data_IF_699690702241
#
_entry.id   IF_699690702241
#
_cell.length_a   1.000
_cell.length_b   1.000
_cell.length_c   1.000
_cell.angle_alpha   90.00
_cell.angle_beta   90.00
_cell.angle_gamma   90.00
#
_symmetry.space_group_name_H-M   'P 1'
#
loop_
_entity.id
_entity.type
_entity.pdbx_description
1 polymer ?
#
# COMPACT_ATOMS: atom_id res chain seq x y z
N UNK A 1 13.50 -18.22 -10.69
CA UNK A 1 14.52 -17.78 -11.31
C UNK A 1 14.97 -16.94 -12.65
N UNK A 2 14.81 -17.55 -13.71
CA UNK A 2 14.87 -16.56 -14.84
C UNK A 2 13.66 -15.02 -14.82
N UNK A 3 12.79 -15.59 -14.49
CA UNK A 3 11.78 -14.62 -14.54
C UNK A 3 11.26 -13.82 -13.42
N UNK A 4 12.38 -14.00 -12.35
CA UNK A 4 12.44 -13.04 -11.41
C UNK A 4 13.69 -12.39 -11.63
N UNK A 5 14.93 -12.85 -12.18
CA UNK A 5 15.46 -11.58 -12.93
C UNK A 5 15.29 -10.97 -14.02
N UNK A 6 14.20 -11.17 -14.71
CA UNK A 6 13.83 -10.09 -15.50
C UNK A 6 12.83 -8.79 -14.59
N UNK A 7 12.28 -9.24 -13.95
CA UNK A 7 11.68 -8.22 -13.11
C UNK A 7 12.78 -7.23 -11.95
N UNK A 8 13.63 -7.82 -11.94
CA UNK A 8 14.85 -7.17 -11.12
C UNK A 8 15.32 -5.93 -12.13
N UNK A 9 15.79 -6.68 -13.49
CA UNK A 9 15.96 -5.89 -14.43
C UNK A 9 15.35 -4.78 -15.35
N UNK A 10 13.79 -4.68 -15.15
CA UNK A 10 13.10 -4.08 -15.29
C UNK A 10 12.98 -3.02 -14.42
N UNK A 11 12.72 -3.10 -12.99
CA UNK A 11 13.23 -1.81 -12.29
C UNK A 11 14.13 -1.62 -12.12
N UNK A 12 15.69 -2.16 -12.66
CA UNK A 12 17.02 -1.31 -12.49
C UNK A 12 16.61 -0.22 -13.74
N UNK A 13 16.18 -1.06 -14.60
CA UNK A 13 15.61 -0.19 -16.58
C UNK A 13 14.97 1.25 -16.22
N UNK A 14 13.91 0.77 -15.09
CA UNK A 14 12.86 2.00 -14.64
C UNK A 14 13.55 3.38 -13.62
N UNK A 15 14.06 2.40 -12.75
CA UNK A 15 15.12 3.76 -11.81
C UNK A 15 16.53 4.30 -12.40
N UNK A 16 16.72 3.77 -13.26
CA UNK A 16 18.00 4.34 -14.10
C UNK A 16 17.19 5.54 -15.00
N UNK A 17 16.52 5.36 -15.78
CA UNK A 17 15.65 6.23 -16.55
C UNK A 17 14.58 7.86 -15.89
N UNK A 18 14.50 7.12 -14.43
CA UNK A 18 14.21 8.50 -13.57
C UNK A 18 14.83 9.20 -13.27
N UNK A 19 16.70 9.50 -13.19
CA UNK A 19 17.98 10.04 -13.21
C UNK A 19 17.81 11.36 -14.50
N UNK A 20 17.08 11.47 -15.28
CA UNK A 20 17.59 11.84 -16.90
C UNK A 20 17.06 12.79 -17.29
N UNK A 21 15.62 13.30 -16.85
CA UNK A 21 14.88 14.22 -17.70
C UNK A 21 14.66 15.59 -17.13
N UNK A 22 15.02 16.69 -17.51
CA UNK A 22 14.74 18.26 -17.25
C UNK A 22 13.37 18.66 -17.88
N UNK A 23 12.58 18.98 -17.47
CA UNK A 23 10.95 19.55 -17.80
C UNK A 23 11.52 20.72 -18.91
N UNK A 24 10.52 20.76 -19.32
CA UNK A 24 10.42 22.13 -20.68
C UNK A 24 9.12 22.53 -20.09
N UNK A 25 8.30 23.59 -20.03
CA UNK A 25 7.15 24.51 -19.18
C UNK A 25 6.70 25.15 -20.54
N UNK A 26 5.60 25.05 -21.54
CA UNK A 26 4.84 26.08 -22.05
C UNK A 26 3.56 26.08 -21.88
N UNK A 27 3.31 27.14 -20.93
CA UNK A 27 2.10 28.36 -21.22
C UNK A 27 0.49 28.01 -21.87
N UNK A 28 -0.32 27.74 -21.05
CA UNK A 28 -1.58 29.17 -21.43
C UNK A 28 -2.26 28.89 -20.43
N UNK A 29 -3.34 30.07 -19.90
CA UNK A 29 -3.07 30.77 -18.61
C UNK A 29 -4.27 31.20 -17.87
N UNK A 30 -4.97 30.93 -18.20
CA UNK A 30 -6.58 31.00 -16.81
C UNK A 30 -7.43 30.07 -16.61
N UNK A 31 -7.34 27.89 -17.40
CA UNK A 31 -7.69 27.47 -16.00
C UNK A 31 -6.70 26.68 -15.94
N UNK A 32 -4.98 27.07 -16.22
CA UNK A 32 -3.83 26.59 -15.34
C UNK A 32 -3.82 27.17 -13.76
N UNK A 33 -4.75 27.71 -13.34
CA UNK A 33 -4.24 28.68 -11.87
C UNK A 33 -5.29 27.85 -11.41
N UNK A 34 -6.28 27.13 -11.49
CA UNK A 34 -6.99 25.97 -10.56
C UNK A 34 -5.97 24.57 -10.89
N UNK A 35 -5.99 24.36 -12.10
CA UNK A 35 -4.96 23.52 -12.55
C UNK A 35 -3.73 23.29 -11.66
N UNK A 36 -2.98 24.20 -11.26
CA UNK A 36 -1.65 24.31 -10.93
C UNK A 36 -1.71 24.59 -9.42
N UNK A 37 -2.60 25.16 -8.53
CA UNK A 37 -3.10 25.03 -7.30
C UNK A 37 -3.38 23.52 -7.08
N UNK A 38 -3.90 22.74 -7.64
CA UNK A 38 -4.25 21.12 -7.72
C UNK A 38 -3.02 20.08 -8.17
N UNK A 39 -2.51 20.85 -9.25
CA UNK A 39 -0.97 19.90 -9.38
C UNK A 39 -0.51 20.01 -7.68
N UNK A 40 -0.01 21.51 -6.97
CA UNK A 40 0.74 21.58 -6.03
C UNK A 40 0.21 20.97 -4.95
N UNK A 41 -1.34 20.48 -5.07
CA UNK A 41 -1.71 19.57 -3.78
C UNK A 41 -2.06 18.36 -4.07
N UNK A 42 -1.60 17.60 -5.55
CA UNK A 42 -1.29 16.37 -5.68
C UNK A 42 0.27 15.84 -5.25
N UNK A 43 0.94 17.01 -5.46
CA UNK A 43 2.30 16.80 -4.81
C UNK A 43 2.45 16.82 -3.68
N UNK A 44 1.79 18.02 -3.09
CA UNK A 44 2.29 17.98 -1.60
C UNK A 44 1.36 16.74 -0.79
N UNK A 45 -0.10 15.98 -1.03
CA UNK A 45 -0.75 14.84 -0.97
C UNK A 45 0.16 14.04 -1.38
N UNK A 46 0.75 13.48 -1.86
CA UNK A 46 2.11 12.42 -1.64
C UNK A 46 3.51 12.44 -0.79
N UNK A 47 3.43 13.88 -0.45
CA UNK A 47 4.52 13.84 0.78
C UNK A 47 4.46 13.06 2.00
N UNK A 48 5.28 12.59 2.79
CA UNK A 48 4.99 12.15 3.64
C UNK A 48 4.74 12.75 5.15
N UNK A 49 4.05 12.78 6.04
CA UNK A 49 3.78 13.98 6.93
C UNK A 49 4.60 13.28 8.17
N UNK A 50 5.19 14.09 8.77
CA UNK A 50 6.11 13.50 9.93
C UNK A 50 5.23 13.11 10.95
N UNK A 51 6.19 11.60 11.89
CA UNK A 51 5.09 10.75 12.47
C UNK A 51 4.49 12.12 14.09
N UNK A 52 5.58 12.77 13.81
CA UNK A 52 5.69 13.73 15.30
C UNK A 52 4.14 15.13 14.86
N UNK A 53 3.53 15.18 13.52
CA UNK A 53 2.75 16.51 13.19
C UNK A 53 1.95 16.47 14.39
N UNK A 54 1.34 17.88 14.77
CA UNK A 54 0.39 18.42 15.58
C UNK A 54 -0.80 17.51 15.15
N UNK A 55 -1.89 17.74 15.63
CA UNK A 55 -3.32 16.94 16.14
C UNK A 55 -3.66 17.95 14.79
N UNK A 56 -3.89 19.45 14.76
CA UNK A 56 -3.95 20.21 13.69
C UNK A 56 -4.00 19.93 12.36
N UNK A 57 -2.21 19.63 12.52
CA UNK A 57 -1.73 19.25 11.04
C UNK A 57 -2.83 17.93 10.35
N UNK A 58 -2.62 16.94 11.45
CA UNK A 58 -3.82 16.01 10.53
C UNK A 58 -4.84 16.09 10.80
N UNK A 59 -5.27 17.05 10.77
CA UNK A 59 -6.85 17.10 10.55
C UNK A 59 -6.62 18.26 9.22
N UNK A 60 -6.00 18.63 8.99
CA UNK A 60 -5.65 19.32 8.16
C UNK A 60 -5.12 18.78 6.60
N UNK A 61 -4.50 17.71 6.65
CA UNK A 61 -3.83 16.62 6.25
C UNK A 61 -5.25 15.85 5.52
N UNK A 62 -6.10 15.43 6.72
CA UNK A 62 -7.14 14.59 6.14
C UNK A 62 -8.23 15.18 5.24
N UNK A 63 -8.75 16.69 5.75
CA UNK A 63 -9.40 17.81 5.03
C UNK A 63 -9.20 17.69 3.87
N UNK A 64 -7.65 17.82 3.15
CA UNK A 64 -6.99 18.22 2.13
C UNK A 64 -6.89 16.84 1.55
N UNK A 65 -6.92 15.63 1.93
CA UNK A 65 -7.19 14.50 1.39
C UNK A 65 -8.96 13.95 0.90
N UNK A 66 -9.97 14.98 1.70
CA UNK A 66 -11.12 14.63 1.80
C UNK A 66 -11.66 15.64 0.19
N UNK A 67 -10.91 16.69 0.63
CA UNK A 67 -11.15 17.27 -1.09
C UNK A 67 -10.30 17.50 -2.28
N UNK A 68 -9.09 16.65 -2.02
CA UNK A 68 -8.71 15.88 -3.22
C UNK A 68 -9.46 14.82 -3.95
N UNK A 69 -10.04 13.67 -2.93
CA UNK A 69 -10.67 12.58 -3.17
C UNK A 69 -12.21 13.32 -4.28
N UNK A 70 -12.42 14.08 -3.01
CA UNK A 70 -13.77 14.46 -3.70
C UNK A 70 -13.80 15.22 -4.69
N UNK A 71 -12.89 15.84 -5.35
CA UNK A 71 -12.53 16.72 -6.83
C UNK A 71 -12.19 15.39 -7.71
N UNK A 72 -11.24 14.41 -7.25
CA UNK A 72 -11.14 13.35 -8.44
C UNK A 72 -12.40 12.31 -8.37
N UNK A 73 -13.72 12.59 -7.66
CA UNK A 73 -14.79 11.49 -7.51
C UNK A 73 -15.56 11.99 -8.35
N UNK A 74 -16.22 13.55 -7.97
CA UNK A 74 -17.01 13.97 -8.11
C UNK A 74 -16.99 15.44 -9.71
N UNK A 75 -15.97 15.17 -10.15
CA UNK A 75 -16.34 16.39 -11.29
C UNK A 75 -16.60 15.73 -12.41
N UNK A 76 -17.38 17.39 -13.00
CA UNK A 76 -18.28 16.54 -14.08
C UNK A 76 -16.94 16.38 -15.22
N UNK A 77 -17.09 15.52 -15.54
CA UNK A 77 -15.77 14.48 -16.68
C UNK A 77 -14.72 13.97 -15.47
N UNK A 78 -13.87 12.97 -16.84
CA UNK A 78 -12.63 12.52 -16.38
C UNK A 78 -11.63 13.54 -16.44
N UNK A 79 -11.10 13.86 -14.91
CA UNK A 79 -10.22 15.09 -14.90
C UNK A 79 -9.09 14.82 -15.54
N UNK A 80 -8.20 15.88 -16.12
CA UNK A 80 -7.33 15.79 -17.17
C UNK A 80 -6.16 15.74 -16.11
N UNK A 81 -5.89 15.20 -15.77
CA UNK A 81 -4.58 15.43 -14.59
C UNK A 81 -3.50 14.34 -14.59
N UNK A 82 -2.24 14.96 -15.53
CA UNK A 82 -1.01 14.20 -15.76
C UNK A 82 -0.67 13.63 -14.10
N UNK A 83 -0.41 12.29 -13.66
CA UNK A 83 0.35 12.35 -12.14
C UNK A 83 1.72 12.84 -11.92
N UNK A 84 1.90 13.52 -11.16
CA UNK A 84 3.70 13.89 -11.49
C UNK A 84 4.18 13.06 -11.48
N UNK A 85 4.20 11.67 -10.97
CA UNK A 85 5.06 10.49 -11.36
C UNK A 85 3.89 8.85 -11.56
N UNK A 86 4.74 8.21 -12.37
CA UNK A 86 4.32 6.51 -11.69
C UNK A 86 3.74 6.17 -10.71
N UNK A 87 4.37 6.55 -9.68
CA UNK A 87 4.35 6.16 -8.24
C UNK A 87 3.83 7.01 -7.18
N UNK A 88 3.07 7.90 -7.90
CA UNK A 88 2.08 9.29 -7.46
C UNK A 88 0.88 8.28 -6.64
N UNK A 89 0.52 7.69 -7.69
CA UNK A 89 -1.04 7.09 -7.07
C UNK A 89 -1.00 6.00 -5.89
N UNK A 90 0.46 5.44 -6.05
CA UNK A 90 0.45 4.20 -4.76
C UNK A 90 0.99 5.49 -3.83
N UNK A 91 1.65 6.53 -3.36
CA UNK A 91 2.55 7.49 -2.79
C UNK A 91 0.85 7.91 -1.73
N UNK A 92 -0.06 8.77 -2.31
CA UNK A 92 -0.91 9.17 -1.81
C UNK A 92 -1.72 7.97 -0.95
N UNK A 93 -2.19 7.14 -1.61
CA UNK A 93 -3.04 5.66 -1.38
C UNK A 93 -2.38 5.67 0.11
N UNK A 94 -0.82 5.24 0.17
CA UNK A 94 -0.33 4.24 1.25
C UNK A 94 0.04 5.65 2.33
N UNK A 95 0.14 6.75 1.92
CA UNK A 95 0.52 7.66 3.04
C UNK A 95 -1.23 8.04 3.59
N UNK A 96 -2.09 7.70 2.78
CA UNK A 96 -3.09 8.07 3.25
C UNK A 96 -3.68 6.87 4.17
N UNK A 97 -3.58 5.96 4.24
CA UNK A 97 -3.51 5.01 4.78
C UNK A 97 -2.57 4.69 5.90
N UNK A 98 -1.42 5.49 5.89
CA UNK A 98 -0.69 5.14 7.10
C UNK A 98 -1.36 6.41 7.60
N UNK A 99 -1.54 7.60 7.66
CA UNK A 99 -1.75 8.25 8.44
C UNK A 99 -3.50 8.22 9.56
N UNK A 100 -4.37 7.53 8.77
CA UNK A 100 -5.24 6.73 8.96
C UNK A 100 -5.22 5.55 9.98
N UNK A 101 -3.78 4.63 9.78
CA UNK A 101 -3.22 3.73 11.09
C UNK A 101 -2.78 4.32 12.36
N UNK A 102 -1.61 5.37 12.02
CA UNK A 102 -1.28 6.51 12.32
C UNK A 102 -2.07 6.84 14.14
N UNK A 103 -3.22 7.84 12.91
CA UNK A 103 -4.52 8.39 14.14
C UNK A 103 -5.37 7.30 14.84
N UNK A 104 -5.10 5.90 14.15
CA UNK A 104 -5.93 4.84 15.03
C UNK A 104 -5.07 4.45 16.48
N UNK A 105 -4.16 3.89 15.99
CA UNK A 105 -2.90 4.16 17.22
C UNK A 105 -3.17 5.17 18.40
N UNK A 106 -2.71 6.15 17.65
CA UNK A 106 -3.04 7.32 18.51
C UNK A 106 -4.35 7.39 19.46
N UNK A 107 -5.28 7.34 18.86
CA UNK A 107 -7.01 6.85 19.35
C UNK A 107 -6.46 6.03 20.54
N UNK A 108 -6.61 4.90 20.09
CA UNK A 108 -6.38 3.64 21.10
C UNK A 108 -5.66 3.82 22.33
N UNK A 109 -4.11 4.84 21.54
CA UNK A 109 -3.63 4.85 22.89
C UNK A 109 -3.90 5.96 23.67
N UNK A 110 -4.75 6.74 23.69
CA UNK A 110 -5.46 7.45 24.35
C UNK A 110 -6.59 7.27 25.32
N UNK A 111 -6.99 6.94 24.21
CA UNK A 111 -8.46 5.87 24.87
C UNK A 111 -7.95 4.93 26.45
N UNK A 112 -6.62 4.74 26.54
CA UNK A 112 -5.99 3.37 27.66
C UNK A 112 -5.54 4.06 28.43
N UNK A 113 -4.78 5.47 28.19
CA UNK A 113 -3.78 6.27 28.75
C UNK A 113 -4.74 7.41 29.91
N UNK A 114 -6.16 7.88 29.39
CA UNK A 114 -7.05 8.47 30.32
C UNK A 114 -6.72 9.50 30.77
N UNK A 115 -5.17 10.24 30.83
CA UNK A 115 -4.58 11.10 32.06
C UNK A 115 -5.04 12.46 31.11
N UNK A 116 -5.21 12.64 29.90
CA UNK A 116 -5.25 14.19 28.99
C UNK A 116 -6.64 13.98 28.69
N UNK A 117 -7.10 15.70 29.50
CA UNK A 117 -8.84 15.01 29.42
C UNK A 117 -9.05 15.81 27.89
N UNK A 118 -8.13 16.93 27.56
CA UNK A 118 -8.05 17.88 26.75
C UNK A 118 -7.79 17.47 25.47
N UNK A 119 -6.78 16.61 25.26
CA UNK A 119 -6.98 15.30 24.21
C UNK A 119 -8.47 14.78 23.76
N UNK A 120 -8.71 14.45 24.91
CA UNK A 120 -9.89 13.26 24.60
C UNK A 120 -10.95 14.42 24.13
N UNK A 121 -11.62 15.65 24.52
CA UNK A 121 -11.91 16.77 24.22
C UNK A 121 -12.36 16.21 22.64
N UNK A 122 -11.01 17.46 22.32
CA UNK A 122 -10.75 17.32 20.88
C UNK A 122 -10.87 16.27 19.74
N UNK A 123 -10.94 14.94 20.42
CA UNK A 123 -10.81 13.94 19.72
C UNK A 123 -12.93 13.47 19.45
N UNK A 124 -13.24 14.15 20.71
CA UNK A 124 -15.01 14.10 20.53
C UNK A 124 -15.56 15.16 20.11
N UNK A 125 -15.04 15.97 19.66
CA UNK A 125 -15.20 17.30 18.98
C UNK A 125 -14.74 17.25 17.37
N UNK A 126 -14.15 16.08 16.91
CA UNK A 126 -14.25 15.47 15.62
C UNK A 126 -13.98 14.46 15.51
N UNK A 127 -15.03 13.41 15.75
CA UNK A 127 -15.47 12.10 15.68
C UNK A 127 -15.14 11.19 14.29
N UNK A 128 -15.61 12.14 13.05
CA UNK A 128 -15.55 11.91 11.70
C UNK A 128 -13.79 11.87 11.05
N UNK A 129 -13.05 12.47 11.97
CA UNK A 129 -11.89 12.60 11.01
C UNK A 129 -11.00 11.34 11.04
N UNK A 130 -10.29 10.91 10.12
CA UNK A 130 -10.04 9.58 9.95
C UNK A 130 -10.59 8.31 10.61
N UNK A 131 -12.39 8.45 10.11
CA UNK A 131 -13.19 7.42 10.32
C UNK A 131 -13.22 5.94 9.12
N UNK A 132 -13.43 4.77 10.12
CA UNK A 132 -12.89 3.72 9.56
C UNK A 132 -14.04 3.57 7.88
N UNK A 133 -15.29 4.44 8.52
CA UNK A 133 -16.14 4.36 7.56
C UNK A 133 -15.80 5.40 6.10
N UNK A 134 -15.12 6.36 6.67
CA UNK A 134 -15.39 7.82 5.61
C UNK A 134 -13.94 7.17 4.62
N UNK A 135 -12.59 5.81 5.37
CA UNK A 135 -11.44 5.57 4.78
C UNK A 135 -12.16 4.67 3.64
N UNK A 136 -13.08 3.90 4.01
CA UNK A 136 -13.39 2.67 3.40
C UNK A 136 -14.61 3.16 2.05
N UNK A 137 -15.16 3.92 2.39
CA UNK A 137 -15.89 4.70 1.64
C UNK A 137 -15.25 5.27 0.26
N UNK A 138 -13.87 6.25 0.51
CA UNK A 138 -13.16 7.04 -0.67
C UNK A 138 -12.90 6.04 -1.25
N UNK A 139 -11.76 4.56 -0.83
CA UNK A 139 -11.18 3.65 -1.46
C UNK A 139 -12.82 2.78 -2.17
N UNK A 140 -13.46 2.47 -1.88
CA UNK A 140 -14.48 2.03 -2.69
C UNK A 140 -15.14 2.81 -3.56
N UNK A 141 -15.28 3.76 -3.32
CA UNK A 141 -16.09 5.06 -4.05
C UNK A 141 -14.43 4.87 -5.69
N UNK A 142 -13.15 5.28 -5.14
CA UNK A 142 -12.56 5.24 -6.08
C UNK A 142 -11.91 3.61 -6.79
N UNK A 143 -12.47 2.83 -6.62
CA UNK A 143 -12.54 1.90 -7.31
C UNK A 143 -13.90 1.28 -8.08
N UNK A 144 -14.90 1.69 -7.73
CA UNK A 144 -15.93 1.72 -8.52
C UNK A 144 -16.22 2.70 -9.80
N UNK A 145 -15.87 4.14 -9.33
CA UNK A 145 -15.40 5.31 -10.30
C UNK A 145 -14.46 5.10 -11.24
N UNK A 146 -13.13 3.85 -11.24
CA UNK A 146 -12.55 3.31 -12.02
C UNK A 146 -12.80 2.20 -13.07
N UNK A 147 -14.25 1.71 -12.27
CA UNK A 147 -14.25 -0.21 -12.88
C UNK A 147 -13.03 -1.20 -13.23
N UNK A 148 -12.18 -0.62 -12.23
CA UNK A 148 -10.85 -1.58 -12.04
C UNK A 148 -11.33 -2.80 -11.94
N UNK A 149 -12.61 -3.64 -11.11
CA UNK A 149 -12.35 -5.13 -10.85
C UNK A 149 -13.19 -5.54 -11.78
N UNK A 150 -14.15 -4.91 -12.81
CA UNK A 150 -14.41 -5.58 -14.10
C UNK A 150 -13.41 -5.69 -15.21
N UNK A 151 -12.75 -4.17 -15.19
CA UNK A 151 -11.35 -4.58 -16.22
C UNK A 151 -10.66 -5.37 -15.92
N UNK A 152 -9.98 -5.48 -14.46
CA UNK A 152 -9.40 -6.98 -14.09
C UNK A 152 -10.17 -8.69 -14.66
N UNK A 153 -11.32 -8.34 -14.20
CA UNK A 153 -12.18 -9.59 -14.79
C UNK A 153 -12.46 -9.96 -16.45
N UNK A 154 -12.55 -8.69 -16.68
CA UNK A 154 -12.15 -9.04 -18.45
C UNK A 154 -11.04 -9.76 -18.93
N UNK A 155 -9.72 -8.84 -18.24
CA UNK A 155 -8.55 -9.20 -18.68
C UNK A 155 -8.23 -10.74 -18.49
N UNK A 156 -8.50 -11.13 -17.36
CA UNK A 156 -8.48 -12.72 -16.86
C UNK A 156 -9.65 -13.73 -17.65
N UNK A 157 -10.71 -13.46 -18.59
CA UNK A 157 -11.70 -13.79 -19.51
C UNK A 157 -10.81 -13.03 -21.04
N UNK A 158 -9.49 -12.75 -21.42
CA UNK A 158 -9.05 -12.65 -22.37
C UNK A 158 -9.98 -11.22 -23.35
N UNK A 159 -10.61 -10.80 -22.74
CA UNK A 159 -11.55 -9.57 -22.68
C UNK A 159 -10.91 -8.27 -23.27
N UNK A 160 -11.40 -7.50 -23.99
CA UNK A 160 -10.71 -5.81 -23.92
C UNK A 160 -11.29 -5.29 -22.91
N UNK A 161 -10.49 -4.76 -22.01
CA UNK A 161 -10.49 -4.26 -20.94
C UNK A 161 -11.20 -2.78 -21.40
N UNK A 162 -10.53 -1.92 -22.30
CA UNK A 162 -10.87 -0.87 -22.91
C UNK A 162 -12.12 -0.65 -22.64
N UNK A 163 -13.15 -1.98 -23.58
CA UNK A 163 -14.75 -1.40 -23.42
C UNK A 163 -15.25 -1.63 -22.25
N UNK A 164 -15.27 -2.13 -21.14
CA UNK A 164 -15.36 -1.97 -19.73
C UNK A 164 -15.20 -0.70 -19.10
N UNK A 165 -14.20 -0.24 -19.51
CA UNK A 165 -13.60 0.98 -18.54
C UNK A 165 -14.32 2.56 -18.27
N UNK A 166 -15.18 2.31 -19.05
CA UNK A 166 -15.79 3.48 -19.22
C UNK A 166 -15.24 4.81 -19.87
N UNK A 167 -15.51 6.14 -19.33
CA UNK A 167 -14.87 7.17 -20.02
C UNK A 167 -14.03 7.62 -18.69
N UNK A 168 -14.04 7.36 -17.58
CA UNK A 168 -13.16 7.69 -16.20
C UNK A 168 -11.76 6.62 -16.17
N UNK A 169 -12.52 4.74 -16.54
CA UNK A 169 -11.31 4.37 -16.11
C UNK A 169 -10.45 4.06 -17.54
N UNK A 170 -10.35 4.94 -18.90
CA UNK A 170 -9.97 4.90 -20.02
C UNK A 170 -8.75 5.14 -19.28
N UNK A 171 -8.99 6.28 -18.44
CA UNK A 171 -7.44 7.33 -18.20
C UNK A 171 -6.56 6.32 -17.04
N UNK A 172 -5.72 6.36 -17.28
CA UNK A 172 -4.49 5.82 -16.36
C UNK A 172 -3.95 6.21 -15.01
N UNK A 173 -4.74 7.43 -14.73
CA UNK A 173 -5.14 7.85 -13.54
C UNK A 173 -5.93 7.23 -12.62
N UNK A 174 -6.67 7.44 -13.32
CA UNK A 174 -8.09 6.45 -12.34
C UNK A 174 -7.85 4.87 -12.29
N UNK A 175 -7.35 4.50 -13.48
CA UNK A 175 -6.50 3.19 -13.65
C UNK A 175 -6.08 2.51 -12.11
N UNK A 176 -4.97 3.46 -12.14
CA UNK A 176 -3.99 3.24 -11.27
C UNK A 176 -4.37 3.68 -9.95
N UNK A 177 -4.91 4.45 -9.32
CA UNK A 177 -5.78 5.00 -8.05
C UNK A 177 -6.87 3.38 -7.87
N UNK A 178 -7.71 3.71 -9.08
CA UNK A 178 -8.52 2.01 -8.38
C UNK A 178 -7.89 0.86 -8.16
N UNK A 179 -6.90 0.51 -9.00
CA UNK A 179 -5.47 -0.51 -8.66
C UNK A 179 -5.15 -0.52 -7.21
N UNK A 180 -4.29 0.35 -6.98
CA UNK A 180 -3.46 0.92 -5.62
C UNK A 180 -4.84 0.68 -4.45
N UNK A 181 -5.94 1.49 -4.93
CA UNK A 181 -7.38 0.93 -3.52
C UNK A 181 -7.66 -0.03 -3.35
N UNK A 182 -7.05 -0.73 -4.19
CA UNK A 182 -7.65 -2.44 -3.99
C UNK A 182 -6.49 -2.92 -3.01
N UNK A 183 -5.53 -2.61 -3.05
CA UNK A 183 -4.57 -2.73 -2.35
C UNK A 183 -4.31 -2.33 -0.52
N UNK A 184 -4.68 -1.46 -1.07
CA UNK A 184 -4.85 -0.48 0.02
C UNK A 184 -6.26 -0.84 1.10
N UNK A 185 -7.34 -1.43 0.36
CA UNK A 185 -8.25 -2.08 0.70
C UNK A 185 -7.97 -3.29 1.52
N UNK A 186 -7.27 -3.71 1.14
CA UNK A 186 -6.64 -5.33 2.39
C UNK A 186 -5.77 -4.55 3.36
N UNK A 187 -5.15 -3.24 3.01
CA UNK A 187 -4.30 -3.12 4.18
C UNK A 187 -5.48 -2.32 5.16
N UNK A 188 -6.59 -2.10 4.96
CA UNK A 188 -7.48 -1.22 5.98
C UNK A 188 -8.06 -2.67 6.98
N UNK A 189 -8.37 -3.56 5.80
CA UNK A 189 -9.21 -4.85 6.58
C UNK A 189 -8.26 -5.53 7.63
N UNK A 190 -6.78 -5.53 7.24
CA UNK A 190 -5.69 -5.72 7.98
C UNK A 190 -6.08 -5.40 9.45
N UNK A 191 -6.41 -4.47 9.35
CA UNK A 191 -6.90 -3.11 10.20
C UNK A 191 -7.38 -3.57 10.82
N UNK A 192 -8.72 -3.15 10.66
CA UNK A 192 -9.94 -3.97 11.01
C UNK A 192 -10.04 -4.84 11.77
N UNK A 193 -9.32 -6.12 11.30
CA UNK A 193 -9.07 -7.08 11.82
C UNK A 193 -10.29 -8.19 10.92
N UNK A 194 -10.74 -8.03 9.73
CA UNK A 194 -11.44 -9.12 8.96
C UNK A 194 -10.31 -9.63 7.71
N UNK A 195 -9.86 -10.52 8.35
CA UNK A 195 -8.86 -10.92 7.23
C UNK A 195 -9.66 -11.72 6.22
N UNK A 196 -10.52 -11.97 6.40
CA UNK A 196 -11.40 -13.00 5.36
C UNK A 196 -12.31 -11.90 3.76
N UNK A 197 -12.56 -11.14 3.85
CA UNK A 197 -13.11 -9.68 3.20
C UNK A 197 -11.63 -9.50 2.81
N UNK A 198 -10.52 -9.04 3.50
CA UNK A 198 -9.06 -8.29 2.87
C UNK A 198 -8.51 -9.69 2.00
N UNK A 199 -8.73 -10.95 2.00
CA UNK A 199 -8.06 -11.71 0.88
C UNK A 199 -9.00 -11.99 -0.30
N UNK A 200 -10.41 -11.77 0.16
CA UNK A 200 -11.62 -11.89 -0.83
C UNK A 200 -11.54 -10.12 -1.86
N UNK A 201 -11.11 -9.22 -1.02
CA UNK A 201 -10.79 -8.40 -2.51
C UNK A 201 -9.53 -8.42 -2.97
N UNK A 202 -8.31 -9.12 -2.64
CA UNK A 202 -7.75 -9.85 -3.58
C UNK A 202 -7.95 -10.69 -4.95
N UNK A 203 -9.30 -11.38 -4.74
CA UNK A 203 -9.22 -12.45 -5.63
C UNK A 203 -9.22 -12.20 -7.20
N UNK A 204 -9.76 -10.59 -7.38
CA UNK A 204 -9.47 -9.94 -8.78
C UNK A 204 -8.34 -9.81 -9.24
N UNK A 205 -7.58 -9.68 -8.12
CA UNK A 205 -5.96 -9.68 -8.62
C UNK A 205 -5.13 -10.65 -8.86
N UNK A 206 -4.28 -11.46 -10.32
CA UNK A 206 -4.13 -12.43 -10.31
C UNK A 206 -2.70 -12.00 -9.20
N UNK A 207 -2.05 -12.44 -8.42
CA UNK A 207 -0.91 -12.25 -7.66
C UNK A 207 0.39 -13.10 -8.48
N UNK A 208 0.49 -12.59 -9.57
CA UNK A 208 1.75 -13.07 -10.72
C UNK A 208 2.21 -11.69 -11.25
N UNK A 209 3.68 -12.36 -11.67
CA UNK A 209 4.85 -11.21 -12.20
C UNK A 209 4.16 -10.17 -12.76
N UNK A 210 3.03 -10.12 -13.44
CA UNK A 210 2.67 -9.45 -14.89
C UNK A 210 1.55 -8.50 -13.66
N UNK A 211 1.55 -8.59 -12.61
CA UNK A 211 0.45 -7.48 -12.03
C UNK A 211 1.30 -6.13 -11.95
N UNK A 212 0.27 -5.01 -12.32
CA UNK A 212 0.93 -3.58 -12.27
C UNK A 212 1.23 -3.18 -11.01
N UNK A 213 1.09 -3.74 -9.69
CA UNK A 213 1.92 -3.77 -8.37
C UNK A 213 3.53 -4.07 -8.42
N UNK A 214 3.70 -5.34 -8.63
CA UNK A 214 4.62 -5.92 -9.22
C UNK A 214 5.98 -4.75 -9.88
N UNK A 215 5.77 -3.43 -10.29
CA UNK A 215 6.48 -2.96 -10.93
C UNK A 215 6.97 -1.81 -10.02
N UNK A 216 6.17 -1.66 -8.76
CA UNK A 216 6.48 -0.80 -7.53
C UNK A 216 6.65 -1.92 -6.18
N UNK A 217 8.16 -1.77 -5.42
CA UNK A 217 8.59 -2.72 -5.07
C UNK A 217 7.86 -2.05 -3.61
N UNK A 218 7.41 -1.11 -3.10
CA UNK A 218 6.60 -1.17 -1.72
C UNK A 218 5.60 -1.43 -1.75
N UNK A 219 4.65 -1.64 -3.61
CA UNK A 219 3.47 -2.21 -3.39
C UNK A 219 3.26 -3.45 -3.22
N UNK A 220 4.25 -4.28 -4.11
CA UNK A 220 4.88 -5.48 -3.92
C UNK A 220 5.18 -6.00 -2.78
N UNK A 221 6.07 -5.53 -2.18
CA UNK A 221 5.93 -5.32 -0.52
C UNK A 221 4.98 -5.43 0.71
N UNK A 222 4.45 -4.70 0.22
CA UNK A 222 2.77 -4.61 1.20
C UNK A 222 1.97 -5.45 0.96
N UNK A 223 1.92 -5.71 -0.34
CA UNK A 223 1.20 -6.76 -0.59
C UNK A 223 1.06 -8.02 -0.58
N UNK A 224 2.11 -9.00 -0.24
CA UNK A 224 2.51 -10.09 -0.33
C UNK A 224 2.40 -9.98 1.61
N UNK A 225 3.21 -9.08 2.36
CA UNK A 225 3.27 -8.60 3.63
C UNK A 225 1.61 -8.89 4.12
N UNK A 226 0.84 -7.85 4.13
CA UNK A 226 -0.79 -8.33 4.55
C UNK A 226 -1.05 -9.49 4.16
N UNK A 227 -1.07 -9.97 2.77
CA UNK A 227 -1.57 -11.12 2.69
C UNK A 227 -1.16 -12.30 3.81
N UNK A 228 0.18 -12.43 3.27
CA UNK A 228 0.54 -13.52 4.05
C UNK A 228 0.48 -13.48 5.63
N UNK A 229 -0.16 -12.21 6.55
CA UNK A 229 -0.29 -11.43 7.27
C UNK A 229 -1.78 -12.54 7.70
N UNK A 230 -2.53 -11.57 6.78
CA UNK A 230 -3.69 -12.28 6.61
C UNK A 230 -4.43 -14.04 6.56
N UNK A 231 -3.07 -14.87 5.68
CA UNK A 231 -3.34 -16.20 6.27
C UNK A 231 -2.71 -17.00 7.06
N UNK A 232 -1.73 -16.00 7.91
CA UNK A 232 -1.39 -16.75 9.29
C UNK A 232 -2.65 -16.72 10.14
N UNK A 233 -3.30 -15.30 10.50
CA UNK A 233 -4.12 -15.04 11.04
C UNK A 233 -5.40 -15.84 10.90
N UNK A 234 -5.95 -16.29 9.79
CA UNK A 234 -6.70 -17.78 9.32
C UNK A 234 -6.36 -19.13 9.62
N UNK A 235 -5.01 -18.95 10.25
CA UNK A 235 -4.73 -20.39 10.37
C UNK A 235 -3.69 -21.10 8.95
N UNK A 236 -3.89 -20.35 8.30
CA UNK A 236 -3.19 -21.12 7.05
C UNK A 236 -1.94 -20.82 6.96
N UNK A 237 -1.21 -21.49 7.65
CA UNK A 237 0.08 -21.36 8.11
C UNK A 237 1.40 -21.53 6.65
N UNK A 238 0.91 -22.59 6.10
CA UNK A 238 1.15 -22.91 4.93
C UNK A 238 1.83 -21.89 3.69
N UNK A 239 0.17 -21.57 3.17
CA UNK A 239 0.00 -20.77 2.35
C UNK A 239 0.62 -19.50 2.85
N UNK A 240 0.55 -18.78 4.42
CA UNK A 240 1.44 -17.66 4.78
C UNK A 240 2.91 -17.59 4.54
N UNK A 241 3.76 -19.31 4.84
CA UNK A 241 4.80 -19.19 4.67
C UNK A 241 5.39 -19.30 3.36
N UNK A 242 4.59 -19.51 2.27
CA UNK A 242 4.58 -19.35 0.54
C UNK A 242 5.20 -17.85 0.60
N UNK A 243 3.71 -17.22 0.90
CA UNK A 243 3.92 -15.61 0.79
C UNK A 243 4.90 -15.31 1.03
N UNK A 244 5.47 -15.45 2.47
CA UNK A 244 6.11 -14.65 2.96
C UNK A 244 7.94 -14.90 2.64
N UNK A 245 8.08 -16.24 1.97
CA UNK A 245 8.84 -16.96 1.06
C UNK A 245 9.30 -15.80 0.00
N UNK A 246 8.37 -15.77 -0.72
CA UNK A 246 8.33 -15.08 -1.90
C UNK A 246 8.88 -14.04 -2.13
N UNK A 247 8.54 -13.12 -0.93
CA UNK A 247 8.92 -11.62 -0.77
C UNK A 247 10.04 -11.38 0.23
N UNK A 248 10.64 -12.28 0.33
CA UNK A 248 11.55 -12.33 1.37
C UNK A 248 13.22 -12.80 0.26
N UNK A 249 13.18 -13.46 -0.60
CA UNK A 249 13.68 -13.85 -1.46
C UNK A 249 14.16 -12.96 -2.20
N UNK A 250 12.83 -12.37 -2.96
CA UNK A 250 12.62 -10.83 -3.72
C UNK A 250 13.38 -9.91 -3.28
N UNK A 251 13.20 -9.52 -1.90
CA UNK A 251 13.65 -8.69 -1.31
C UNK A 251 15.21 -9.19 -1.14
N UNK A 252 16.02 -9.69 -0.94
CA UNK A 252 17.00 -10.35 -1.00
C UNK A 252 18.04 -10.13 -2.27
N UNK A 253 16.93 -10.63 -3.17
CA UNK A 253 17.91 -10.21 -4.90
C UNK A 253 17.89 -8.74 -4.80
N UNK A 254 16.89 -7.79 -4.50
CA UNK A 254 17.18 -6.85 -4.63
C UNK A 254 17.81 -5.54 -3.49
N UNK A 255 18.30 -5.82 -2.73
CA UNK A 255 19.12 -5.43 -1.41
C UNK A 255 19.89 -4.24 -2.00
N UNK A 256 20.76 -4.76 -3.16
CA UNK A 256 21.33 -3.92 -3.11
C UNK A 256 21.48 -2.62 -3.99
N UNK A 257 20.26 -1.79 -4.33
CA UNK A 257 20.04 -1.15 -5.56
C UNK A 257 19.31 0.14 -4.80
N UNK A 258 18.65 0.59 -3.83
CA UNK A 258 18.42 1.53 -2.84
C UNK A 258 18.68 1.94 -1.64
N UNK A 259 19.43 3.06 -1.31
CA UNK A 259 19.76 3.33 -0.06
C UNK A 259 19.15 4.72 0.14
N UNK A 260 17.46 4.42 0.08
CA UNK A 260 16.12 5.38 0.28
C UNK A 260 15.76 5.82 1.98
N UNK A 261 14.95 6.75 2.65
CA UNK A 261 14.45 6.44 3.31
C UNK A 261 13.24 5.38 3.81
N UNK A 262 12.98 5.42 2.41
CA UNK A 262 11.33 4.02 2.26
C UNK A 262 12.42 2.60 2.74
N UNK A 263 13.38 2.35 2.11
CA UNK A 263 14.81 0.80 2.32
C UNK A 263 14.86 0.43 4.09
N UNK A 264 14.70 1.68 4.78
CA UNK A 264 14.57 2.02 6.67
C UNK A 264 13.54 1.07 7.29
N UNK A 265 12.29 1.75 6.37
CA UNK A 265 11.23 1.20 6.71
C UNK A 265 10.79 -0.53 6.26
N UNK A 266 11.39 -0.69 4.95
CA UNK A 266 10.76 -2.18 4.78
C UNK A 266 11.96 -2.83 4.98
N UNK A 267 13.21 -2.32 5.34
CA UNK A 267 13.84 -3.53 6.07
C UNK A 267 14.01 -3.82 7.76
N UNK A 268 13.16 -2.68 8.64
CA UNK A 268 11.90 -3.14 9.75
C UNK A 268 11.37 -3.86 9.55
N UNK A 269 10.35 -3.73 8.57
CA UNK A 269 9.27 -5.14 8.21
C UNK A 269 9.76 -6.38 7.56
N UNK A 270 10.85 -6.24 6.92
CA UNK A 270 11.77 -7.55 6.59
C UNK A 270 12.34 -8.33 7.35
N UNK A 271 12.61 -7.64 8.92
CA UNK A 271 13.02 -8.18 10.18
C UNK A 271 11.96 -8.99 11.05
N UNK A 272 10.77 -7.82 10.87
CA UNK A 272 9.73 -8.49 11.43
C UNK A 272 8.76 -9.73 10.51
N UNK A 273 9.04 -9.51 9.29
CA UNK A 273 8.43 -11.10 8.66
C UNK A 273 9.31 -12.16 9.05
N UNK A 274 10.97 -11.89 9.15
CA UNK A 274 11.56 -13.15 9.61
C UNK A 274 11.06 -13.73 11.08
N UNK A 275 10.89 -12.68 11.36
CA UNK A 275 10.16 -13.32 13.00
C UNK A 275 8.59 -13.97 12.85
N UNK A 276 8.12 -13.48 12.03
CA UNK A 276 6.55 -14.38 11.37
C UNK A 276 6.78 -15.33 10.82
N UNK A 277 7.57 -15.78 9.87
CA UNK A 277 7.69 -17.06 9.50
C UNK A 277 8.34 -17.85 10.47
N UNK A 278 9.17 -17.87 11.13
CA UNK A 278 9.63 -18.53 12.48
C UNK A 278 8.49 -18.81 13.64
N UNK A 279 7.10 -17.58 13.65
CA UNK A 279 6.44 -18.52 14.25
C UNK A 279 5.67 -19.55 13.10
N UNK A 280 5.39 -18.82 12.17
CA UNK A 280 4.72 -20.17 11.00
C UNK A 280 5.31 -21.33 11.31
N UNK A 281 6.68 -21.06 11.38
CA UNK A 281 7.37 -22.67 11.16
C UNK A 281 7.33 -23.50 11.90
N UNK A 282 7.54 -22.85 13.80
CA UNK A 282 7.06 -23.37 14.87
C UNK A 282 5.49 -24.07 14.85
N UNK A 283 4.58 -23.42 13.90
CA UNK A 283 3.01 -24.61 13.93
C UNK A 283 3.05 -25.18 13.41
N UNK A 284 4.36 -25.15 12.09
CA UNK A 284 3.70 -26.19 10.55
C UNK A 284 5.37 -26.11 10.52
N UNK A 285 6.18 -27.00 11.12
CA UNK A 285 7.69 -27.48 10.18
C UNK A 285 7.33 -27.85 9.05
N UNK A 286 7.92 -26.97 8.30
CA UNK A 286 7.99 -26.57 6.70
C UNK A 286 9.79 -26.68 6.12
N UNK A 287 10.08 -27.67 4.81
CA UNK A 287 11.00 -27.13 4.64
C UNK A 287 10.95 -25.82 4.16
N UNK A 288 12.27 -24.67 4.42
CA UNK A 288 12.24 -23.53 4.07
C UNK A 288 13.37 -23.31 2.73
N UNK A 289 13.53 -22.19 1.97
CA UNK A 289 14.64 -22.25 0.52
C UNK A 289 15.77 -22.14 1.89
N UNK A 290 16.79 -22.12 1.27
CA UNK A 290 18.37 -22.54 2.25
C UNK A 290 18.93 -21.10 2.33
N UNK A 291 17.95 -19.87 1.47
CA UNK A 291 18.42 -18.77 1.81
C UNK A 291 17.82 -18.22 3.06
N UNK A 292 16.26 -18.17 3.28
CA UNK A 292 15.64 -18.04 4.23
C UNK A 292 16.24 -18.78 5.31
N UNK A 293 16.32 -20.07 5.13
CA UNK A 293 16.54 -20.88 6.55
C UNK A 293 18.05 -20.41 7.16
N UNK A 294 18.88 -20.09 6.34
CA UNK A 294 20.24 -19.67 7.15
C UNK A 294 19.56 -18.02 7.85
N UNK A 295 19.31 -17.57 7.17
CA UNK A 295 18.95 -15.86 7.45
C UNK A 295 18.12 -16.20 8.86
N UNK A 296 17.15 -17.25 8.88
CA UNK A 296 16.47 -16.87 10.27
C UNK A 296 17.22 -17.74 11.07
N UNK A 297 17.95 -18.89 10.86
CA UNK A 297 18.93 -19.71 11.82
C UNK A 297 19.85 -18.80 12.89
N UNK A 298 20.25 -17.67 11.94
CA UNK A 298 21.30 -16.42 12.31
C UNK A 298 20.94 -15.21 12.76
N UNK A 299 19.14 -14.83 13.15
CA UNK A 299 18.51 -14.36 13.87
C UNK A 299 17.79 -14.51 14.92
N UNK A 300 17.33 -15.68 14.21
CA UNK A 300 15.73 -16.35 15.32
C UNK A 300 15.92 -17.80 15.84
N UNK A 301 17.57 -18.31 15.36
CA UNK A 301 17.82 -19.56 15.98
C UNK A 301 17.27 -19.76 17.49
N UNK A 302 17.83 -19.39 18.14
CA UNK A 302 17.92 -19.61 19.95
C UNK A 302 15.98 -19.31 20.32
N UNK A 303 15.36 -17.98 19.62
CA UNK A 303 14.08 -18.33 19.75
C UNK A 303 13.00 -19.74 18.93
N UNK A 304 13.71 -19.62 18.03
CA UNK A 304 12.73 -21.05 17.11
C UNK A 304 12.89 -22.31 17.84
N UNK A 305 13.88 -22.57 18.51
CA UNK A 305 14.32 -23.76 19.53
C UNK A 305 13.43 -24.03 20.42
N UNK A 306 13.08 -22.51 21.72
CA UNK A 306 12.58 -22.56 22.49
C UNK A 306 11.04 -22.55 22.29
N UNK A 307 10.24 -22.01 20.82
CA UNK A 307 9.40 -22.66 20.23
C UNK A 307 9.12 -23.86 20.37
N UNK A 308 9.48 -24.34 19.57
CA UNK A 308 9.53 -25.87 19.42
C UNK A 308 9.77 -26.50 20.77
N UNK A 309 10.12 -26.28 21.57
CA UNK A 309 10.37 -26.99 23.34
C UNK A 309 8.99 -26.50 23.83
N UNK A 310 7.98 -25.50 23.62
CA UNK A 310 6.97 -25.22 24.58
C UNK A 310 7.31 -23.92 24.99
N UNK A 311 8.46 -22.98 24.95
CA UNK A 311 8.49 -22.23 25.81
C UNK A 311 9.82 -22.18 27.24
#
# INVERSE_FOLDING_TARGET
>A
DVEEEALVAEYKEHVQYEDGDELSQTTSLTMAQQADDIQARLVQAAQPLDFSAPLDVKFQSYDSYCSLFHFILNSEGPVDLEPPSYYWAWDVIDEFIYQFNSFSSYRSRIARQASNEEEIQILRENPNTWGSYSVLNVLYSLIQRSQITEQLAAMRRNEDPAAVAGDYGSKNLYKMLGYFSIIGLLRVHCLLGDFGLALKTLDDIELNKKAMFARVMAAHFTTYYYVGFSYMMMHRYADAIRMFSHILIYVSRTKNFQKNAQYDSITKKNEQMYALIAICVAFQPTRLDDTIHSALREKYGDQLLKLQRGG
#
